data_IF_662951082682
#
_entry.id   IF_662951082682
#
_cell.length_a   1.000
_cell.length_b   1.000
_cell.length_c   1.000
_cell.angle_alpha   90.00
_cell.angle_beta   90.00
_cell.angle_gamma   90.00
#
_symmetry.space_group_name_H-M   'P 1'
#
loop_
_entity.id
_entity.type
_entity.pdbx_description
1 polymer ?
#
# COMPACT_ATOMS: atom_id res chain seq x y z
N UNK A 1 1.86 -3.18 47.50
CA UNK A 1 2.61 -3.18 45.72
C UNK A 1 1.98 -3.04 45.09
N UNK A 2 1.40 -1.77 44.86
CA UNK A 2 0.71 -1.33 43.48
C UNK A 2 1.78 -1.52 42.23
N UNK A 3 1.04 -2.57 41.31
CA UNK A 3 1.48 -2.69 40.52
C UNK A 3 0.91 -1.29 39.09
N UNK A 4 1.58 -0.51 39.20
CA UNK A 4 1.09 0.82 38.15
C UNK A 4 1.11 0.64 36.98
N UNK A 5 -0.26 0.23 36.54
CA UNK A 5 -0.83 -0.33 35.32
C UNK A 5 0.21 0.77 34.19
N UNK A 6 1.35 -0.05 33.62
CA UNK A 6 1.73 0.54 32.34
C UNK A 6 0.35 0.91 31.11
N UNK A 7 0.26 1.84 31.37
CA UNK A 7 -0.69 2.36 30.00
C UNK A 7 -0.17 2.90 28.66
N UNK A 8 -0.51 2.15 27.78
CA UNK A 8 -0.63 2.44 26.44
C UNK A 8 -1.86 3.88 25.62
N UNK A 9 -1.29 4.55 25.18
CA UNK A 9 -1.87 6.09 24.52
C UNK A 9 -1.77 5.37 23.35
N UNK A 10 -3.68 5.69 22.57
CA UNK A 10 -3.52 5.74 21.26
C UNK A 10 -3.06 7.01 20.72
N UNK A 11 -2.26 7.14 19.81
CA UNK A 11 -1.31 8.26 18.97
C UNK A 11 -2.23 8.73 17.44
N UNK A 12 -2.10 7.94 16.81
CA UNK A 12 -2.67 7.66 15.56
C UNK A 12 -3.19 6.41 14.44
N UNK A 13 -3.73 6.77 13.67
CA UNK A 13 -4.23 5.57 12.76
C UNK A 13 -4.10 6.10 11.29
N UNK A 14 -3.78 4.73 10.46
CA UNK A 14 -4.28 4.85 8.54
C UNK A 14 -4.91 3.61 8.94
N UNK A 15 -5.50 3.15 7.32
CA UNK A 15 -6.35 2.77 6.63
C UNK A 15 -6.33 2.67 5.49
N UNK A 16 -5.59 1.63 4.35
CA UNK A 16 -5.80 1.49 3.25
C UNK A 16 -6.86 0.66 2.55
N UNK A 17 -7.57 0.63 1.91
CA UNK A 17 -8.63 -0.18 1.50
C UNK A 17 -8.52 -0.21 0.18
N UNK A 18 -8.13 -1.29 -0.52
CA UNK A 18 -8.52 -1.38 -2.29
C UNK A 18 -9.56 -2.52 -2.56
N UNK A 19 -10.54 -2.47 -3.65
CA UNK A 19 -11.22 -3.10 -4.62
C UNK A 19 -11.08 -3.09 -5.56
N UNK A 20 -10.90 -4.51 -6.14
CA UNK A 20 -10.80 -4.21 -7.70
C UNK A 20 -11.95 -5.25 -8.00
N UNK A 21 -12.76 -5.30 -8.85
CA UNK A 21 -14.17 -5.80 -9.07
C UNK A 21 -14.33 -5.65 -10.57
N UNK A 22 -14.84 -6.94 -11.94
CA UNK A 22 -15.06 -7.05 -13.07
C UNK A 22 -16.36 -6.13 -12.95
N UNK A 23 -16.42 -4.88 -13.73
CA UNK A 23 -18.03 -4.32 -14.03
C UNK A 23 -18.48 -4.12 -15.09
N UNK A 24 -17.87 -5.04 -15.87
CA UNK A 24 -18.47 -5.69 -17.38
C UNK A 24 -16.93 -6.51 -18.01
N UNK A 25 -17.33 -7.12 -19.57
CA UNK A 25 -16.46 -7.57 -19.89
C UNK A 25 -15.23 -7.14 -20.42
N UNK A 26 -15.47 -5.68 -20.54
CA UNK A 26 -14.35 -5.35 -20.53
C UNK A 26 -13.79 -4.12 -19.75
N UNK A 27 -14.30 -4.24 -18.50
CA UNK A 27 -13.94 -2.75 -17.68
C UNK A 27 -14.16 -3.20 -16.16
N UNK A 28 -12.61 -2.93 -15.87
CA UNK A 28 -12.38 -3.43 -14.19
C UNK A 28 -13.10 -1.61 -13.61
N UNK A 29 -13.56 -1.84 -12.35
CA UNK A 29 -13.78 -0.49 -11.59
C UNK A 29 -13.00 -0.98 -10.39
N UNK A 30 -12.14 0.07 -10.11
CA UNK A 30 -11.27 -0.04 -8.55
C UNK A 30 -11.81 0.98 -7.44
N UNK A 31 -11.83 0.56 -6.70
CA UNK A 31 -12.36 1.45 -5.86
C UNK A 31 -10.91 1.80 -4.62
N UNK A 32 -10.67 2.89 -3.97
CA UNK A 32 -9.69 3.08 -3.22
C UNK A 32 -9.90 3.62 -2.22
N UNK A 33 -9.92 3.49 -0.61
CA UNK A 33 -10.10 4.30 0.60
C UNK A 33 -9.64 4.48 1.22
N UNK A 34 -9.08 5.71 1.34
CA UNK A 34 -7.88 6.05 2.03
C UNK A 34 -8.21 6.51 3.83
N UNK A 35 -8.17 6.88 5.00
CA UNK A 35 -8.10 7.33 5.69
C UNK A 35 -7.11 7.32 6.94
N UNK A 36 -6.82 8.88 7.74
CA UNK A 36 -6.22 9.09 8.57
C UNK A 36 -6.89 9.23 9.91
N UNK A 37 -6.42 10.00 10.68
CA UNK A 37 -6.80 11.00 11.89
C UNK A 37 -7.36 11.84 11.12
N UNK A 38 -7.00 12.88 10.29
CA UNK A 38 -7.42 14.17 9.94
C UNK A 38 -7.62 14.13 8.62
N UNK A 39 -7.92 12.75 7.35
CA UNK A 39 -8.15 12.97 5.96
C UNK A 39 -8.72 11.49 5.81
N UNK A 40 -9.70 11.99 4.95
CA UNK A 40 -10.65 10.71 4.38
C UNK A 40 -10.55 10.92 2.68
N UNK A 41 -9.81 10.17 2.04
CA UNK A 41 -9.64 10.51 0.51
C UNK A 41 -10.43 8.80 -0.13
N UNK A 42 -11.24 8.94 -1.25
CA UNK A 42 -11.42 7.86 -1.97
C UNK A 42 -10.65 8.18 -3.49
N UNK A 43 -10.63 6.97 -4.18
CA UNK A 43 -9.99 7.13 -5.95
C UNK A 43 -10.99 5.85 -6.24
N UNK A 44 -11.66 6.38 -7.23
CA UNK A 44 -12.33 5.71 -8.09
C UNK A 44 -11.84 5.89 -9.01
N UNK A 45 -11.56 4.23 -10.74
CA UNK A 45 -11.02 4.11 -11.53
C UNK A 45 -11.79 3.29 -12.15
N UNK A 46 -11.86 3.58 -13.75
CA UNK A 46 -12.67 2.66 -14.43
C UNK A 46 -11.15 2.00 -15.10
N UNK A 47 -10.53 0.95 -15.35
CA UNK A 47 -9.87 0.78 -16.60
C UNK A 47 -10.25 -0.71 -17.64
N UNK A 48 -9.65 -0.51 -18.33
CA UNK A 48 -10.10 -1.57 -19.65
C UNK A 48 -9.10 -2.92 -19.15
N UNK A 49 -9.70 -3.60 -19.18
CA UNK A 49 -9.37 -4.90 -18.79
C UNK A 49 -7.83 -5.56 -19.68
N UNK A 50 -8.23 -4.95 -20.64
CA UNK A 50 -7.11 -5.46 -21.60
C UNK A 50 -5.59 -5.17 -21.70
N UNK A 51 -5.50 -3.85 -21.15
CA UNK A 51 -4.56 -3.20 -21.40
C UNK A 51 -4.26 -2.07 -19.87
N UNK A 52 -4.96 -1.99 -18.87
CA UNK A 52 -5.41 -1.42 -17.71
C UNK A 52 -5.49 0.06 -18.10
N UNK A 53 -5.98 0.63 -19.39
CA UNK A 53 -6.07 2.01 -19.22
C UNK A 53 -7.18 2.79 -18.78
N UNK A 54 -6.94 3.90 -18.23
CA UNK A 54 -7.50 4.61 -17.01
C UNK A 54 -9.04 4.83 -18.67
N UNK A 55 -10.07 4.63 -18.41
CA UNK A 55 -11.74 5.33 -19.13
C UNK A 55 -11.72 6.24 -18.46
N UNK A 56 -12.12 6.50 -16.90
CA UNK A 56 -12.43 7.32 -16.13
C UNK A 56 -11.80 6.93 -14.18
N UNK A 57 -11.74 8.38 -14.08
CA UNK A 57 -10.57 8.66 -12.45
C UNK A 57 -11.80 10.06 -11.98
N UNK A 58 -12.04 9.22 -10.74
CA UNK A 58 -12.75 10.43 -9.99
C UNK A 58 -12.28 10.45 -8.09
N UNK A 59 -11.79 11.37 -7.67
CA UNK A 59 -10.95 11.72 -6.26
C UNK A 59 -12.27 12.32 -5.88
N UNK A 60 -12.73 11.59 -4.41
CA UNK A 60 -13.45 12.26 -3.99
C UNK A 60 -12.80 12.61 -2.09
N UNK A 61 -13.19 13.40 -1.66
CA UNK A 61 -12.50 13.91 -0.49
C UNK A 61 -13.26 14.12 0.72
N UNK A 62 -14.26 13.41 1.06
CA UNK A 62 -15.73 13.38 1.94
C UNK A 62 -15.33 13.99 3.60
N UNK A 63 -13.81 13.67 3.95
CA UNK A 63 -13.56 14.71 5.32
C UNK A 63 -12.67 15.39 4.54
N UNK A 64 -12.09 16.59 5.00
CA UNK A 64 -10.99 17.26 4.70
C UNK A 64 -11.76 18.60 6.18
N UNK A 65 -10.02 19.13 6.59
CA UNK A 65 -9.88 20.42 7.42
C UNK A 65 -10.41 21.50 6.77
N UNK A 66 -10.68 21.36 5.54
CA UNK A 66 -11.37 22.60 4.49
C UNK A 66 -12.77 22.69 4.69
N UNK A 67 -13.41 21.33 4.76
CA UNK A 67 -14.80 21.30 4.50
C UNK A 67 -14.90 20.37 3.37
N UNK A 68 -16.24 19.87 3.34
CA UNK A 68 -16.72 18.75 1.94
C UNK A 68 -16.45 19.73 0.84
N UNK A 69 -15.55 18.86 0.19
CA UNK A 69 -14.65 19.15 -1.34
C UNK A 69 -15.82 18.43 -2.35
N UNK A 70 -16.08 19.16 -3.75
CA UNK A 70 -17.18 18.28 -4.81
C UNK A 70 -15.68 17.38 -5.19
N UNK A 71 -16.62 16.37 -5.73
CA UNK A 71 -15.63 15.40 -6.34
C UNK A 71 -15.07 15.47 -7.60
N UNK A 72 -13.45 15.01 -7.98
CA UNK A 72 -12.43 16.14 -8.66
C UNK A 72 -12.56 14.74 -9.87
N UNK A 73 -12.44 15.23 -11.12
CA UNK A 73 -12.93 14.25 -12.26
C UNK A 73 -11.50 14.64 -12.94
N UNK A 74 -10.14 13.53 -12.60
CA UNK A 74 -8.51 13.17 -12.96
C UNK A 74 -8.44 13.18 -14.55
N UNK A 75 -8.85 13.42 -15.37
CA UNK A 75 -9.04 14.02 -16.76
C UNK A 75 -7.51 13.41 -17.47
N UNK A 76 -6.23 14.08 -16.58
CA UNK A 76 -5.11 13.98 -17.10
C UNK A 76 -4.50 12.59 -17.28
N UNK A 77 -5.69 11.65 -15.89
CA UNK A 77 -5.62 10.27 -16.35
C UNK A 77 -5.96 9.22 -17.56
N UNK A 78 -7.18 9.93 -17.83
CA UNK A 78 -7.70 9.27 -19.13
C UNK A 78 -6.82 8.74 -20.78
N UNK A 79 -7.29 7.97 -20.63
CA UNK A 79 -6.03 7.57 -21.77
C UNK A 79 -4.86 6.83 -21.39
N UNK A 80 -4.15 6.82 -20.12
CA UNK A 80 -3.09 6.51 -19.35
C UNK A 80 -3.22 5.04 -19.18
N UNK A 81 -2.14 4.34 -19.39
CA UNK A 81 -2.11 3.07 -18.39
C UNK A 81 -1.72 3.09 -17.03
N UNK A 82 -2.14 2.00 -16.42
CA UNK A 82 -2.09 2.08 -15.12
C UNK A 82 -1.28 0.77 -14.81
N UNK A 83 0.19 0.90 -15.36
CA UNK A 83 1.00 -0.40 -15.69
C UNK A 83 2.30 0.16 -15.07
N UNK A 84 2.80 -0.66 -14.10
CA UNK A 84 4.43 -0.65 -13.97
C UNK A 84 5.53 -0.03 -14.61
N UNK A 85 5.32 -0.04 -16.00
CA UNK A 85 6.25 0.65 -16.69
C UNK A 85 5.96 2.24 -16.76
N UNK A 86 4.78 1.97 -16.66
CA UNK A 86 4.25 4.05 -16.46
C UNK A 86 4.43 4.34 -15.31
N UNK A 87 4.20 3.90 -14.30
CA UNK A 87 4.64 4.21 -12.46
C UNK A 87 5.30 5.66 -12.04
N UNK A 88 6.50 5.42 -12.99
CA UNK A 88 7.21 6.91 -12.65
C UNK A 88 6.60 7.71 -14.11
N UNK A 89 5.83 8.05 -14.74
CA UNK A 89 5.31 8.63 -15.52
C UNK A 89 3.82 8.84 -14.67
N UNK A 90 3.17 8.21 -14.35
CA UNK A 90 2.11 8.66 -13.83
C UNK A 90 2.52 9.23 -12.17
N UNK A 91 3.27 9.12 -11.31
CA UNK A 91 3.93 9.96 -10.40
C UNK A 91 4.17 10.95 -10.94
N UNK A 92 4.96 11.36 -11.79
CA UNK A 92 5.46 12.64 -12.48
C UNK A 92 4.19 13.54 -13.19
N UNK A 93 3.01 12.95 -13.80
CA UNK A 93 1.81 13.49 -13.41
C UNK A 93 1.13 14.06 -12.71
N UNK A 94 0.84 13.62 -11.84
CA UNK A 94 0.22 13.46 -10.41
C UNK A 94 0.96 14.78 -9.51
N UNK A 95 2.17 14.86 -9.50
CA UNK A 95 2.80 16.21 -9.09
C UNK A 95 2.70 17.13 -10.05
N UNK A 96 2.84 16.87 -10.90
CA UNK A 96 2.61 18.29 -12.40
C UNK A 96 1.16 18.72 -11.95
N UNK A 97 0.14 17.70 -11.33
CA UNK A 97 -1.30 18.16 -11.20
C UNK A 97 -1.58 19.55 -10.76
N UNK A 98 -2.30 20.49 -11.64
CA UNK A 98 -2.83 21.78 -11.71
C UNK A 98 -1.44 22.89 -11.80
N UNK A 99 -0.34 22.43 -12.57
CA UNK A 99 0.40 23.65 -12.97
C UNK A 99 0.16 23.35 -14.11
N UNK A 100 -0.39 22.45 -15.71
CA UNK A 100 -0.66 22.31 -16.28
C UNK A 100 -2.24 21.98 -16.40
N UNK A 101 -2.60 21.49 -15.61
CA UNK A 101 -4.18 20.75 -16.27
C UNK A 101 -4.74 22.30 -15.49
N UNK A 102 -6.05 22.43 -15.75
CA UNK A 102 -7.22 23.32 -14.81
C UNK A 102 -7.64 21.85 -14.51
N UNK A 103 -7.99 22.31 -12.89
CA UNK A 103 -8.69 21.51 -12.09
C UNK A 103 -10.52 21.97 -11.95
N UNK A 104 -10.83 20.94 -13.00
CA UNK A 104 -12.30 21.98 -12.88
C UNK A 104 -13.35 20.77 -12.70
N UNK A 105 -14.12 21.33 -11.92
CA UNK A 105 -15.68 19.72 -11.22
C UNK A 105 -16.84 20.93 -11.74
N UNK A 106 -17.76 20.38 -12.25
CA UNK A 106 -19.21 20.50 -13.19
C UNK A 106 -19.37 21.96 -13.27
N UNK A 107 -17.84 22.16 -14.03
CA UNK A 107 -17.76 23.41 -14.73
C UNK A 107 -17.09 24.66 -14.03
N UNK A 108 -17.00 23.95 -12.92
CA UNK A 108 -16.52 25.67 -11.84
C UNK A 108 -14.83 25.24 -11.50
N UNK A 109 -13.86 26.06 -11.22
CA UNK A 109 -12.85 26.01 -11.28
C UNK A 109 -12.80 25.41 -9.96
N UNK A 110 -11.70 24.53 -9.56
CA UNK A 110 -11.25 24.29 -8.22
C UNK A 110 -9.95 24.20 -7.56
N UNK A 111 -9.76 24.71 -6.24
CA UNK A 111 -8.60 25.01 -6.12
C UNK A 111 -7.38 24.30 -6.11
N UNK A 112 -6.42 24.75 -6.74
CA UNK A 112 -4.82 23.69 -7.26
C UNK A 112 -4.97 22.97 -5.91
N UNK A 113 -4.65 21.68 -5.81
CA UNK A 113 -3.91 20.86 -4.10
C UNK A 113 -2.79 21.07 -4.39
N UNK A 114 -2.59 21.05 -2.68
CA UNK A 114 -1.13 21.93 -2.40
C UNK A 114 -0.09 20.54 -3.02
N UNK A 115 1.07 20.84 -2.73
CA UNK A 115 2.34 19.81 -3.38
C UNK A 115 2.35 18.75 -2.52
N UNK A 116 1.90 18.41 -1.14
CA UNK A 116 1.87 17.50 -0.07
C UNK A 116 -0.11 16.90 -0.61
N UNK A 117 -0.81 16.99 -0.63
CA UNK A 117 -1.84 16.53 -1.75
C UNK A 117 -1.11 15.67 -2.63
N UNK A 118 -0.78 16.20 -3.65
CA UNK A 118 -0.24 15.71 -5.00
C UNK A 118 0.90 14.66 -4.85
N UNK A 119 1.72 14.70 -3.95
CA UNK A 119 2.74 13.55 -3.25
C UNK A 119 1.98 12.74 -2.36
N UNK A 120 0.59 12.86 -2.08
CA UNK A 120 -0.34 12.09 -1.51
C UNK A 120 -0.54 10.77 -2.28
N UNK A 121 -1.50 11.75 -3.22
CA UNK A 121 -2.64 11.15 -4.74
C UNK A 121 -1.12 10.15 -5.33
N UNK A 122 0.10 11.08 -5.67
CA UNK A 122 1.01 9.87 -5.97
C UNK A 122 1.09 8.50 -5.75
N UNK A 123 1.32 8.90 -4.17
CA UNK A 123 1.75 7.52 -3.63
C UNK A 123 0.39 6.35 -3.38
N UNK A 124 -1.06 7.04 -3.10
CA UNK A 124 -2.23 6.66 -3.12
C UNK A 124 -2.18 5.60 -4.60
N UNK A 125 -2.00 5.96 -5.72
CA UNK A 125 -2.14 6.05 -7.19
C UNK A 125 -0.72 4.61 -7.21
N UNK A 126 0.68 4.77 -6.61
CA UNK A 126 1.22 3.69 -6.72
C UNK A 126 0.97 2.51 -6.09
N UNK A 127 -0.06 2.54 -4.99
CA UNK A 127 -0.21 1.57 -4.18
C UNK A 127 -1.49 0.56 -5.11
N UNK A 128 -2.25 2.11 -5.95
CA UNK A 128 -3.53 1.13 -6.67
C UNK A 128 -2.47 0.54 -7.80
N UNK A 129 -1.45 0.60 -8.52
CA UNK A 129 -0.84 0.29 -9.81
C UNK A 129 -0.68 -1.19 -8.97
N UNK A 130 0.31 -1.34 -7.83
CA UNK A 130 0.70 -2.32 -7.40
C UNK A 130 -0.91 -3.73 -7.54
N UNK A 131 -1.89 -3.09 -6.93
CA UNK A 131 -2.71 -3.92 -6.43
C UNK A 131 -3.61 -4.58 -7.45
N UNK A 132 -3.75 -3.59 -8.74
CA UNK A 132 -4.02 -3.95 -10.15
C UNK A 132 -3.08 -4.71 -10.46
N UNK A 133 -2.31 -4.93 -10.26
CA UNK A 133 -1.12 -6.15 -11.00
C UNK A 133 -0.90 -7.35 -10.56
N UNK A 134 -1.67 -7.19 -8.82
CA UNK A 134 -2.17 -8.79 -8.55
C UNK A 134 -3.41 -8.90 -8.46
N UNK A 135 -4.17 -7.74 -8.68
CA UNK A 135 -6.02 -8.53 -9.52
C UNK A 135 -5.41 -9.76 -11.12
N UNK A 136 -4.45 -8.72 -12.08
CA UNK A 136 -4.37 -9.71 -13.40
C UNK A 136 -3.99 -11.12 -13.60
N UNK A 137 -3.59 -11.59 -12.07
CA UNK A 137 -3.46 -13.38 -12.17
C UNK A 137 -4.99 -13.91 -12.48
N UNK A 138 -6.21 -13.07 -12.07
CA UNK A 138 -7.68 -13.45 -12.37
C UNK A 138 -8.22 -13.32 -14.05
N UNK A 139 -7.38 -12.33 -14.51
CA UNK A 139 -7.47 -12.14 -15.35
C UNK A 139 -6.75 -12.63 -16.93
N UNK A 140 -6.25 -13.65 -16.51
CA UNK A 140 -4.97 -13.86 -17.26
C UNK A 140 -5.29 -14.32 -19.06
N UNK A 141 -6.55 -14.88 -18.96
CA UNK A 141 -7.35 -15.40 -20.16
C UNK A 141 -7.21 -14.20 -21.29
N UNK A 142 -7.92 -12.69 -20.42
CA UNK A 142 -8.22 -11.92 -21.06
C UNK A 142 -6.75 -11.35 -21.75
N UNK A 143 -5.72 -11.28 -21.51
CA UNK A 143 -4.79 -10.71 -20.95
C UNK A 143 -3.84 -11.53 -22.16
N UNK A 144 -4.41 -12.81 -22.44
CA UNK A 144 -3.59 -13.97 -23.19
C UNK A 144 -2.58 -14.55 -23.03
N UNK A 145 -2.52 -14.72 -21.73
CA UNK A 145 -2.32 -15.88 -20.96
C UNK A 145 -2.55 -17.30 -20.71
N UNK A 146 -2.68 -17.66 -21.74
CA UNK A 146 -3.03 -19.37 -21.55
C UNK A 146 -2.69 -20.72 -21.30
N UNK A 147 -1.25 -20.29 -20.76
CA UNK A 147 -0.84 -21.96 -20.32
C UNK A 147 0.14 -21.30 -19.36
N UNK A 148 0.35 -22.65 -18.41
CA UNK A 148 1.53 -22.22 -16.93
C UNK A 148 2.76 -21.81 -17.63
N UNK A 149 3.12 -22.46 -19.09
CA UNK A 149 4.38 -21.60 -19.02
C UNK A 149 4.33 -20.35 -19.47
N UNK A 150 3.41 -19.70 -20.29
CA UNK A 150 3.32 -18.43 -21.00
C UNK A 150 3.24 -17.38 -19.37
N UNK A 151 2.51 -17.81 -18.01
CA UNK A 151 2.30 -17.29 -16.90
C UNK A 151 3.63 -17.07 -15.85
N UNK A 152 4.49 -18.59 -16.08
CA UNK A 152 5.72 -18.54 -15.39
C UNK A 152 6.55 -17.60 -15.85
N UNK A 153 6.36 -17.55 -17.47
CA UNK A 153 7.72 -16.66 -18.10
C UNK A 153 7.77 -15.01 -17.61
N UNK A 154 6.14 -14.89 -17.77
CA UNK A 154 5.74 -13.49 -17.42
C UNK A 154 5.73 -12.75 -16.50
N UNK A 155 5.33 -13.69 -15.50
CA UNK A 155 6.30 -13.55 -13.89
C UNK A 155 7.16 -13.27 -13.56
N UNK A 156 7.80 -14.27 -14.01
CA UNK A 156 9.58 -13.94 -13.75
C UNK A 156 10.26 -13.14 -14.35
N UNK A 157 9.73 -12.37 -15.24
CA UNK A 157 10.51 -11.66 -16.30
C UNK A 157 9.98 -10.02 -15.25
N UNK A 158 8.94 -9.96 -14.70
CA UNK A 158 8.19 -9.28 -14.00
C UNK A 158 8.98 -9.03 -12.41
N UNK A 159 8.78 -9.82 -11.69
CA UNK A 159 8.68 -10.31 -10.18
C UNK A 159 9.76 -11.35 -10.06
N UNK A 160 10.46 -11.56 -11.13
CA UNK A 160 11.74 -12.57 -10.72
C UNK A 160 12.47 -12.35 -9.38
N UNK A 161 12.83 -13.01 -8.75
CA UNK A 161 13.40 -12.25 -7.13
C UNK A 161 13.52 -11.37 -6.20
N UNK A 162 11.60 -10.70 -6.54
CA UNK A 162 10.71 -10.15 -5.80
C UNK A 162 10.57 -10.44 -4.33
N UNK A 163 10.34 -11.61 -3.80
CA UNK A 163 10.50 -12.14 -2.67
C UNK A 163 10.58 -13.56 -2.80
N UNK A 164 10.74 -14.16 -1.65
CA UNK A 164 11.31 -15.73 -1.99
C UNK A 164 10.01 -16.61 -2.60
N UNK A 165 9.07 -16.34 -2.45
CA UNK A 165 7.92 -17.05 -3.24
C UNK A 165 8.31 -17.56 -4.29
N UNK A 166 8.71 -15.93 -5.41
CA UNK A 166 8.57 -16.29 -6.80
C UNK A 166 10.91 -16.37 -6.93
N UNK A 167 11.35 -16.53 -5.71
CA UNK A 167 13.18 -16.98 -6.12
C UNK A 167 12.57 -18.24 -6.23
N UNK A 168 12.42 -18.67 -4.75
CA UNK A 168 12.14 -20.35 -4.69
C UNK A 168 11.43 -20.92 -5.52
N UNK A 169 10.56 -20.63 -6.41
CA UNK A 169 9.45 -21.35 -6.71
C UNK A 169 9.52 -21.09 -8.59
N UNK A 170 10.23 -21.10 -9.01
CA UNK A 170 10.76 -20.28 -10.24
C UNK A 170 10.02 -22.13 -10.97
N UNK A 171 8.92 -20.84 -11.77
CA UNK A 171 7.94 -22.04 -13.09
C UNK A 171 6.96 -22.77 -12.26
N UNK A 172 6.53 -22.77 -10.93
CA UNK A 172 5.26 -23.67 -10.05
C UNK A 172 5.10 -22.19 -8.98
N UNK A 173 4.50 -21.90 -9.78
CA UNK A 173 3.73 -20.25 -8.99
C UNK A 173 2.42 -20.93 -8.65
N UNK A 174 1.71 -21.29 -7.16
CA UNK A 174 0.60 -21.71 -6.88
C UNK A 174 -0.90 -20.72 -7.57
N UNK A 175 -0.62 -19.87 -7.82
CA UNK A 175 -1.66 -19.13 -7.60
C UNK A 175 -2.48 -19.08 -9.18
N UNK A 176 -1.58 -19.51 -10.07
CA UNK A 176 -2.09 -20.03 -11.53
C UNK A 176 -3.07 -20.92 -11.19
N UNK A 177 -2.73 -22.11 -10.59
CA UNK A 177 -3.84 -23.24 -10.25
C UNK A 177 -4.60 -23.02 -9.69
N UNK A 178 -4.48 -22.23 -8.41
CA UNK A 178 -5.78 -21.15 -7.88
C UNK A 178 -6.60 -20.12 -8.14
N UNK A 179 -6.09 -19.33 -9.28
CA UNK A 179 -6.93 -18.75 -10.31
C UNK A 179 -7.47 -19.33 -11.13
N UNK A 180 -6.98 -20.34 -11.84
CA UNK A 180 -8.12 -21.40 -12.91
C UNK A 180 -9.29 -22.07 -12.24
N UNK A 181 -8.91 -22.48 -10.67
CA UNK A 181 -10.17 -23.20 -10.57
C UNK A 181 -11.46 -22.04 -9.74
N UNK A 182 -10.74 -20.75 -9.93
CA UNK A 182 -12.36 -20.06 -9.29
C UNK A 182 -12.39 -18.88 -10.07
N UNK A 183 -13.56 -19.47 -10.62
CA UNK A 183 -14.58 -18.37 -11.35
C UNK A 183 -14.91 -17.21 -10.51
N UNK A 184 -14.11 -15.87 -10.06
CA UNK A 184 -14.20 -14.99 -9.48
C UNK A 184 -15.70 -14.16 -10.16
N UNK A 185 -16.74 -13.64 -10.07
CA UNK A 185 -17.68 -13.32 -10.34
C UNK A 185 -17.57 -12.17 -10.42
N UNK A 186 -17.32 -11.45 -9.47
CA UNK A 186 -17.56 -9.57 -9.17
C UNK A 186 -16.28 -9.43 -8.71
N UNK A 187 -15.98 -9.42 -7.68
CA UNK A 187 -14.87 -9.20 -6.88
C UNK A 187 -13.37 -10.10 -7.03
N UNK A 188 -12.51 -9.57 -8.24
CA UNK A 188 -11.08 -9.94 -8.37
C UNK A 188 -10.15 -10.13 -7.18
N UNK A 189 -10.23 -8.53 -6.63
CA UNK A 189 -9.35 -8.66 -5.60
C UNK A 189 -9.47 -7.92 -4.70
N UNK A 190 -8.58 -7.70 -3.62
CA UNK A 190 -9.26 -6.81 -1.99
C UNK A 190 -7.73 -6.90 -1.45
N UNK A 191 -7.32 -5.99 -0.78
CA UNK A 191 -6.35 -5.38 -0.08
C UNK A 191 -6.83 -4.64 0.98
N UNK A 192 -7.01 -4.77 2.21
CA UNK A 192 -7.17 -4.10 3.45
C UNK A 192 -5.32 -3.93 4.49
N UNK A 193 -5.25 -2.41 4.49
CA UNK A 193 -3.93 -2.53 5.21
C UNK A 193 -4.17 -1.37 6.25
N UNK A 194 -3.44 -1.35 7.32
CA UNK A 194 -3.84 -0.51 9.10
C UNK A 194 -2.71 -0.34 9.75
N UNK A 195 -2.26 0.76 9.80
CA UNK A 195 -1.43 1.60 10.84
C UNK A 195 -1.77 1.54 11.90
N UNK A 196 -1.35 1.18 13.35
CA UNK A 196 -1.79 1.72 15.01
C UNK A 196 -0.45 2.75 15.25
N UNK A 197 -0.27 3.93 15.71
CA UNK A 197 0.83 3.69 16.93
C UNK A 197 -0.12 4.29 18.07
N UNK A 198 1.12 3.63 19.14
CA UNK A 198 0.96 3.90 20.32
C UNK A 198 1.87 4.21 21.22
N UNK A 199 2.04 5.34 22.16
CA UNK A 199 2.91 5.73 23.11
C UNK A 199 2.51 4.62 24.25
N UNK A 200 3.49 4.56 24.95
CA UNK A 200 3.92 3.81 26.37
C UNK A 200 3.85 4.80 27.76
N UNK A 201 3.62 4.98 28.83
CA UNK A 201 4.27 5.79 29.42
C UNK A 201 5.10 4.93 30.39
N UNK A 202 6.08 5.03 30.47
CA UNK A 202 7.28 5.08 31.21
C UNK A 202 6.85 5.57 32.50
N UNK A 203 7.18 4.71 33.96
CA UNK A 203 6.24 5.05 35.44
C UNK A 203 6.97 6.42 35.87
N UNK A 204 6.95 6.86 36.43
CA UNK A 204 7.32 7.86 37.40
C UNK A 204 8.24 8.85 36.46
N UNK A 205 7.88 9.57 35.26
CA UNK A 205 8.89 10.49 34.70
C UNK A 205 8.18 11.09 33.87
N UNK A 206 8.42 12.79 33.48
CA UNK A 206 7.83 13.50 32.43
C UNK A 206 8.30 12.82 30.81
N UNK A 207 9.14 11.21 30.97
CA UNK A 207 9.59 10.70 29.76
C UNK A 207 8.12 10.16 29.01
N UNK A 208 8.25 10.80 27.47
CA UNK A 208 7.56 10.15 26.57
C UNK A 208 8.40 8.33 26.50
N UNK A 209 7.57 7.29 26.81
CA UNK A 209 7.64 6.22 26.38
C UNK A 209 8.13 5.96 25.22
N UNK A 210 8.47 4.26 24.64
CA UNK A 210 8.72 3.99 24.04
C UNK A 210 7.00 3.98 22.97
N UNK A 211 7.49 4.26 21.41
CA UNK A 211 6.15 3.89 20.68
C UNK A 211 5.94 2.49 20.18
N UNK A 212 4.93 2.09 20.44
CA UNK A 212 4.82 0.43 19.43
C UNK A 212 3.63 1.59 18.09
N UNK A 213 4.23 0.57 17.05
CA UNK A 213 3.22 0.36 15.51
C UNK A 213 3.03 -0.40 15.10
N UNK A 214 1.46 -0.91 15.02
CA UNK A 214 1.09 -1.84 14.77
C UNK A 214 0.77 -2.17 13.51
N UNK A 215 1.37 -2.87 12.45
CA UNK A 215 0.62 -2.68 11.04
C UNK A 215 -0.03 -4.11 10.76
N UNK A 216 -0.88 -3.88 10.11
CA UNK A 216 -1.79 -5.74 9.41
C UNK A 216 -1.77 -5.17 8.21
N UNK A 217 -1.71 -6.28 7.06
CA UNK A 217 -2.09 -6.36 5.73
C UNK A 217 -3.17 -7.53 5.53
N UNK A 218 -4.14 -7.77 5.09
CA UNK A 218 -4.77 -8.50 4.94
C UNK A 218 -5.35 -8.01 2.62
N UNK A 219 -4.69 -9.16 1.97
CA UNK A 219 -5.04 -9.17 0.91
C UNK A 219 -5.97 -10.62 0.25
N UNK A 220 -6.38 -10.08 -1.29
CA UNK A 220 -6.70 -11.89 -1.44
C UNK A 220 -6.11 -13.15 -1.18
N UNK A 221 -4.61 -13.18 -0.93
CA UNK A 221 -3.74 -14.16 -1.14
C UNK A 221 -2.82 -14.21 0.55
N UNK A 222 -2.70 -13.47 0.95
CA UNK A 222 -1.88 -13.03 2.44
C UNK A 222 -2.52 -12.14 3.19
N UNK A 223 -2.43 -12.62 4.50
CA UNK A 223 -2.56 -11.68 5.71
C UNK A 223 -1.09 -12.07 6.63
N UNK A 224 -1.04 -10.65 7.26
CA UNK A 224 0.21 -10.67 8.19
C UNK A 224 0.24 -9.56 8.86
N UNK A 225 0.67 -9.56 9.82
CA UNK A 225 1.03 -8.29 11.21
C UNK A 225 2.19 -8.52 10.99
N UNK A 226 2.63 -7.00 11.53
CA UNK A 226 3.89 -6.33 11.94
C UNK A 226 3.65 -5.50 13.28
N UNK A 227 4.71 -5.50 14.38
CA UNK A 227 4.70 -4.76 15.43
C UNK A 227 6.14 -4.43 15.59
N UNK A 228 6.29 -2.85 15.59
CA UNK A 228 7.53 -2.33 15.89
C UNK A 228 7.83 -1.62 17.07
N UNK A 229 8.66 -1.75 17.67
CA UNK A 229 9.31 -0.65 19.39
C UNK A 229 10.20 -0.15 19.03
N UNK A 230 9.94 1.27 18.78
CA UNK A 230 10.53 2.70 18.25
C UNK A 230 11.14 3.61 19.63
N UNK A 231 12.29 3.57 19.96
CA UNK A 231 12.96 4.60 20.67
C UNK A 231 12.16 5.89 20.60
N UNK A 232 11.52 6.73 21.65
CA UNK A 232 11.30 7.92 21.22
C UNK A 232 12.49 9.37 21.40
N UNK A 233 12.35 9.99 20.61
CA UNK A 233 13.88 10.78 20.29
C UNK A 233 12.71 11.75 20.24
N UNK A 234 13.41 13.14 20.62
CA UNK A 234 12.29 13.98 20.89
C UNK A 234 12.36 14.59 18.92
N UNK A 235 12.90 14.36 17.57
CA UNK A 235 12.73 14.84 16.95
C UNK A 235 13.33 13.10 15.72
N UNK A 236 12.71 13.03 14.87
CA UNK A 236 12.86 11.48 13.44
C UNK A 236 14.42 12.61 13.01
N UNK A 237 14.97 11.19 12.91
CA UNK A 237 14.45 9.61 12.34
C UNK A 237 14.23 8.77 13.64
N UNK A 238 13.38 8.17 14.05
CA UNK A 238 12.96 7.21 15.30
C UNK A 238 14.01 5.66 14.81
N UNK A 239 14.95 5.22 15.86
CA UNK A 239 15.53 3.88 15.95
C UNK A 239 14.22 2.89 15.86
N UNK A 240 14.24 2.10 15.03
CA UNK A 240 13.76 0.34 15.60
C UNK A 240 14.73 -0.27 16.48
N UNK A 241 13.86 -0.53 17.92
CA UNK A 241 14.20 -1.26 19.08
C UNK A 241 14.17 -2.52 18.51
N UNK A 242 13.22 -2.85 18.42
CA UNK A 242 12.29 -4.51 17.86
C UNK A 242 11.57 -4.55 16.72
N UNK A 243 11.59 -5.52 16.10
CA UNK A 243 10.37 -5.89 15.04
C UNK A 243 10.19 -7.27 14.73
N UNK A 244 9.09 -7.38 14.90
CA UNK A 244 8.21 -8.65 14.84
C UNK A 244 7.41 -8.97 14.26
N UNK A 245 7.00 -10.05 13.46
CA UNK A 245 5.09 -10.31 12.63
C UNK A 245 5.07 -11.25 12.58
N UNK A 246 4.12 -11.79 12.01
CA UNK A 246 3.83 -13.04 11.81
C UNK A 246 3.25 -13.55 10.49
N UNK A 247 3.32 -14.10 9.21
CA UNK A 247 2.02 -14.85 8.42
C UNK A 247 1.03 -15.48 9.04
N UNK A 248 -0.46 -15.20 8.58
CA UNK A 248 -1.31 -15.58 9.07
C UNK A 248 -2.03 -17.14 8.18
N UNK A 249 -2.11 -16.23 7.19
CA UNK A 249 -2.30 -16.50 5.66
C UNK A 249 -1.34 -16.07 4.66
N UNK A 250 -0.66 -17.40 3.51
CA UNK A 250 0.13 -16.86 2.65
C UNK A 250 -0.39 -17.85 1.66
N UNK A 251 -0.01 -17.53 0.18
CA UNK A 251 -0.40 -18.62 -1.08
C UNK A 251 0.93 -19.68 -0.86
N UNK A 252 1.80 -19.90 -0.39
CA UNK A 252 2.65 -21.12 -0.03
C UNK A 252 3.52 -20.75 1.09
N UNK A 253 3.95 -21.99 1.91
CA UNK A 253 4.57 -22.05 3.22
C UNK A 253 5.98 -21.63 2.98
N UNK A 254 6.64 -21.47 2.03
CA UNK A 254 7.76 -20.72 1.60
C UNK A 254 7.66 -19.19 2.17
N UNK A 255 6.86 -18.54 1.91
CA UNK A 255 6.44 -17.10 2.56
C UNK A 255 7.03 -16.95 4.04
N UNK A 256 6.16 -18.04 4.30
CA UNK A 256 6.53 -17.97 6.22
C UNK A 256 8.16 -17.21 6.82
N UNK A 257 8.91 -18.00 5.58
CA UNK A 257 10.28 -18.12 6.22
C UNK A 257 10.95 -16.62 5.92
N UNK A 258 10.13 -15.86 5.40
CA UNK A 258 10.30 -14.16 4.99
C UNK A 258 10.19 -13.43 6.56
N UNK A 259 9.63 -13.91 7.57
CA UNK A 259 9.04 -13.24 9.09
C UNK A 259 10.61 -13.23 9.84
N UNK A 260 11.73 -13.99 9.50
CA UNK A 260 12.84 -13.91 10.13
C UNK A 260 13.59 -12.82 9.56
N UNK A 261 13.09 -11.98 8.48
CA UNK A 261 13.51 -10.61 7.74
C UNK A 261 13.64 -9.64 8.45
N UNK A 262 12.22 -9.81 9.83
CA UNK A 262 12.11 -8.12 10.20
C UNK A 262 12.68 -8.37 11.52
N UNK A 263 13.81 -8.68 11.69
CA UNK A 263 15.05 -8.82 13.01
C UNK A 263 16.21 -8.04 12.31
N UNK A 264 16.30 -7.54 11.08
CA UNK A 264 16.94 -7.17 10.58
C UNK A 264 16.44 -5.62 10.67
N UNK A 265 15.39 -5.19 11.33
CA UNK A 265 15.14 -3.68 10.85
C UNK A 265 15.56 -3.01 12.33
N UNK A 266 15.93 -4.00 13.26
CA UNK A 266 16.43 -3.70 14.42
C UNK A 266 17.36 -3.03 13.94
N UNK A 267 17.65 -1.74 15.22
CA UNK A 267 18.77 -0.32 14.13
C UNK A 267 18.93 0.13 13.23
N UNK A 268 17.52 0.10 12.27
CA UNK A 268 17.12 1.02 11.27
C UNK A 268 16.18 2.07 11.48
N UNK A 269 16.72 3.36 11.16
CA UNK A 269 15.98 4.02 11.34
C UNK A 269 14.80 4.44 10.51
N UNK A 270 13.38 4.59 11.29
CA UNK A 270 12.00 4.23 11.27
C UNK A 270 11.82 5.99 10.24
N UNK A 271 12.09 5.95 8.95
CA UNK A 271 11.98 7.01 8.31
C UNK A 271 11.59 7.21 6.41
N UNK A 272 10.75 7.51 6.21
CA UNK A 272 10.41 7.54 4.50
C UNK A 272 11.87 7.50 3.72
N UNK A 273 12.86 8.22 3.89
CA UNK A 273 14.09 8.54 3.26
C UNK A 273 15.00 7.08 3.37
N UNK A 274 14.82 6.46 4.26
CA UNK A 274 15.62 5.12 4.72
C UNK A 274 14.91 4.33 3.94
N UNK A 275 14.30 4.65 2.91
CA UNK A 275 13.50 3.22 2.08
C UNK A 275 14.05 2.20 1.73
N UNK A 276 15.54 2.60 1.04
CA UNK A 276 16.55 1.66 0.67
C UNK A 276 16.42 0.72 1.43
N UNK A 277 17.29 1.08 2.63
CA UNK A 277 17.58 0.75 3.43
C UNK A 277 16.47 -0.65 4.44
N UNK A 278 15.17 0.40 4.75
CA UNK A 278 13.72 -0.67 4.99
C UNK A 278 13.79 -1.86 3.94
N UNK A 279 13.48 -1.58 2.39
CA UNK A 279 13.29 -2.50 1.30
C UNK A 279 14.32 -3.70 1.19
N UNK A 280 15.38 -3.10 1.41
CA UNK A 280 16.65 -4.01 1.28
C UNK A 280 16.86 -5.49 2.30
N UNK A 281 16.35 -4.55 3.96
CA UNK A 281 16.33 -5.45 5.32
C UNK A 281 15.24 -7.00 4.34
N UNK A 282 13.62 -6.28 3.77
CA UNK A 282 12.83 -7.02 4.35
C UNK A 282 12.21 -7.61 2.52
N UNK A 283 13.18 -7.15 1.67
CA UNK A 283 12.69 -7.62 0.21
C UNK A 283 13.58 -8.89 -0.64
N UNK A 284 13.62 -9.00 -1.84
CA UNK A 284 14.21 -9.82 -2.37
C UNK A 284 14.26 -11.71 -2.26
N UNK A 285 15.51 -11.73 -2.74
CA UNK A 285 15.34 -13.61 -2.57
C UNK A 285 14.66 -13.85 -1.50
N UNK A 286 15.12 -13.91 -0.38
CA UNK A 286 14.69 -14.56 0.97
C UNK A 286 13.63 -13.42 1.75
N UNK A 287 13.39 -12.72 0.94
CA UNK A 287 12.36 -11.85 1.89
C UNK A 287 10.92 -11.62 1.21
N UNK A 288 9.97 -10.17 1.47
CA UNK A 288 8.78 -10.22 1.58
C UNK A 288 8.23 -8.63 0.81
N UNK A 289 7.92 -8.68 -0.38
CA UNK A 289 7.86 -7.11 -0.61
C UNK A 289 6.42 -6.35 0.24
N UNK A 290 5.43 -7.18 0.77
CA UNK A 290 4.74 -7.15 1.56
C UNK A 290 4.97 -6.55 2.74
N UNK A 291 5.75 -7.05 3.39
CA UNK A 291 6.04 -6.73 4.77
C UNK A 291 6.92 -5.38 4.63
N UNK A 292 7.79 -5.39 3.32
CA UNK A 292 8.63 -4.20 2.93
C UNK A 292 7.59 -3.15 3.22
N UNK A 293 6.53 -3.19 2.15
CA UNK A 293 5.34 -2.03 2.06
C UNK A 293 4.76 -1.72 3.20
N UNK A 294 4.33 -2.76 3.95
CA UNK A 294 4.21 -2.46 5.72
C UNK A 294 4.86 -1.35 6.58
N UNK A 295 6.11 -1.94 6.31
CA UNK A 295 6.96 -1.32 7.59
C UNK A 295 7.16 0.37 6.82
N UNK A 296 7.46 0.33 5.14
CA UNK A 296 7.46 1.85 4.66
C UNK A 296 5.91 2.49 4.95
N UNK A 297 4.72 1.90 5.34
CA UNK A 297 3.42 2.45 5.40
C UNK A 297 3.50 2.89 7.33
N UNK A 298 4.35 2.00 8.08
CA UNK A 298 4.93 2.23 8.98
C UNK A 298 5.27 3.96 9.67
N UNK A 299 6.45 3.53 8.74
CA UNK A 299 7.24 5.20 8.43
C UNK A 299 6.87 5.94 7.93
N UNK A 300 5.88 6.06 6.98
CA UNK A 300 4.87 7.57 6.69
C UNK A 300 4.18 8.03 7.67
N UNK A 301 3.39 6.72 8.33
CA UNK A 301 2.34 7.12 9.36
C UNK A 301 3.14 7.78 10.50
N UNK A 302 4.38 7.53 10.66
CA UNK A 302 5.02 8.12 12.30
C UNK A 302 5.64 9.23 11.72
N UNK A 303 5.95 9.47 10.35
CA UNK A 303 6.11 11.03 9.79
C UNK A 303 5.04 12.01 10.08
N UNK A 304 3.53 11.69 9.35
CA UNK A 304 2.53 12.57 9.21
C UNK A 304 2.13 12.65 11.14
N UNK A 305 2.21 11.30 12.05
CA UNK A 305 1.59 12.08 13.27
C UNK A 305 2.69 13.05 14.01
N UNK A 306 4.50 13.61 13.51
CA UNK A 306 4.88 14.48 13.83
C UNK A 306 4.48 15.38 13.06
N UNK A 307 4.02 15.65 12.20
CA UNK A 307 3.63 17.01 11.49
C UNK A 307 2.48 17.45 12.17
N UNK A 308 1.38 16.78 12.94
CA UNK A 308 0.29 17.49 13.76
C UNK A 308 0.99 17.72 15.29
N UNK A 309 2.05 17.54 15.84
CA UNK A 309 2.35 17.80 16.97
C UNK A 309 3.82 18.86 16.97
#
# INVERSE_FOLDING_TARGET
MHQERQGAFFLWQRFLHVEIFRKSEDLLQVDLFFQETSREDRLKLELSIRDFTVKNAVLERPRSNQGTIQPLSLLFLHGRSIYLKEAKNLKKTMLEWGETVSCVSNGAAVPRPSLQDREHYADLLLELIADVLQAEVFLLGERGISSLEEYDRYFNEMYGDMCVLYSELRGRVPEYAYTQGQQRSDSLFSRHSSIFIFQHRDGEGDGKGDLSIHGHLCDSFHEMALSLSVSPSSKPPYLINRAEGNFLRFPNPVCGKAAVKLQELAGVHLHPENKKKILSALTGQKGCSHLGDLALEAAKALLELNKQG
#
